data_IF_835404338252
#
_entry.id   IF_835404338252
#
_cell.length_a   1.000
_cell.length_b   1.000
_cell.length_c   1.000
_cell.angle_alpha   90.00
_cell.angle_beta   90.00
_cell.angle_gamma   90.00
#
_symmetry.space_group_name_H-M   'P 1'
#
loop_
_entity.id
_entity.type
_entity.pdbx_description
1 polymer ?
#
# COMPACT_ATOMS: atom_id res chain seq x y z
N UNK A 1 20.97 5.10 6.46
CA UNK A 1 19.77 4.80 6.02
C UNK A 1 19.18 5.44 4.69
N UNK A 2 19.76 5.29 3.54
CA UNK A 2 19.14 6.39 2.24
C UNK A 2 17.86 6.81 2.26
N UNK A 3 17.37 8.31 2.51
CA UNK A 3 16.27 8.75 2.06
C UNK A 3 16.28 8.97 0.85
N UNK A 4 16.71 8.88 -0.38
CA UNK A 4 17.07 8.63 -1.74
C UNK A 4 16.24 6.96 -2.35
N UNK A 5 15.44 6.60 -1.71
CA UNK A 5 14.78 5.45 -2.56
C UNK A 5 13.61 5.83 -3.46
N UNK A 6 14.01 6.21 -4.64
CA UNK A 6 12.69 6.63 -6.16
C UNK A 6 11.24 5.21 -5.79
N UNK A 7 11.73 4.44 -5.57
CA UNK A 7 10.67 3.61 -5.34
C UNK A 7 9.84 3.87 -4.20
N UNK A 8 10.34 4.21 -3.04
CA UNK A 8 9.30 4.56 -1.57
C UNK A 8 9.02 5.84 -1.94
N UNK A 9 9.73 6.66 -2.35
CA UNK A 9 8.95 8.12 -2.95
C UNK A 9 7.52 8.14 -4.23
N UNK A 10 7.62 6.87 -5.09
CA UNK A 10 7.04 6.58 -6.44
C UNK A 10 5.61 6.19 -5.71
N UNK A 11 5.92 5.25 -4.38
CA UNK A 11 5.15 4.66 -3.38
C UNK A 11 4.03 5.22 -2.81
N UNK A 12 4.73 6.55 -1.92
CA UNK A 12 3.96 7.12 -1.25
C UNK A 12 3.46 7.87 -1.46
N UNK A 13 3.85 8.48 -3.15
CA UNK A 13 2.90 9.60 -3.91
C UNK A 13 2.07 9.04 -4.72
N UNK A 14 1.75 7.32 -4.92
CA UNK A 14 0.63 6.74 -5.68
C UNK A 14 -0.26 6.12 -4.37
N UNK A 15 0.48 5.92 -3.30
CA UNK A 15 -0.03 6.05 -1.57
C UNK A 15 -1.50 6.97 -1.94
N UNK A 16 -0.73 8.19 -1.34
CA UNK A 16 -1.78 9.26 -1.03
C UNK A 16 -2.88 9.16 -2.32
N UNK A 17 -2.65 9.47 -3.30
CA UNK A 17 -2.94 9.97 -4.60
C UNK A 17 -4.20 8.48 -4.13
N UNK A 18 -4.32 7.45 -4.44
CA UNK A 18 -5.06 6.16 -4.24
C UNK A 18 -5.79 5.36 -3.33
N UNK A 19 -5.45 5.65 -2.21
CA UNK A 19 -5.78 5.22 -0.96
C UNK A 19 -6.37 6.02 -0.03
N UNK A 20 -5.38 7.13 0.21
CA UNK A 20 -5.94 8.20 1.21
C UNK A 20 -6.90 9.33 0.26
N UNK A 21 -6.46 9.83 -0.75
CA UNK A 21 -7.84 10.73 -1.22
C UNK A 21 -8.52 10.75 -2.08
N UNK A 22 -8.52 9.46 -2.70
CA UNK A 22 -9.40 8.80 -3.78
C UNK A 22 -10.21 7.83 -2.50
N UNK A 23 -9.93 7.22 -2.00
CA UNK A 23 -9.92 6.19 -0.34
C UNK A 23 -10.34 4.97 -1.03
N UNK A 24 -9.72 4.15 -1.95
CA UNK A 24 -9.65 3.08 -2.72
C UNK A 24 -9.60 2.13 -1.69
N UNK A 25 -10.24 1.01 -1.85
CA UNK A 25 -10.33 0.32 -0.49
C UNK A 25 -9.96 -1.35 -1.65
N UNK A 26 -10.11 -1.50 -3.05
CA UNK A 26 -9.59 -2.59 -3.76
C UNK A 26 -8.31 -2.55 -4.78
N UNK A 27 -7.21 -3.28 -4.24
CA UNK A 27 -5.91 -3.01 -5.18
C UNK A 27 -6.24 -3.80 -6.60
N UNK A 28 -7.14 -4.64 -6.48
CA UNK A 28 -7.54 -5.27 -8.03
C UNK A 28 -7.77 -3.82 -9.10
N UNK A 29 -8.78 -3.27 -8.43
CA UNK A 29 -9.47 -2.03 -8.81
C UNK A 29 -8.02 -0.81 -9.51
N UNK A 30 -6.88 -1.13 -9.11
CA UNK A 30 -5.95 -0.28 -9.66
C UNK A 30 -5.01 -1.18 -10.59
N UNK A 31 -5.74 -2.28 -10.99
CA UNK A 31 -4.83 -3.93 -11.84
C UNK A 31 -4.24 -3.12 -13.40
N UNK A 32 -4.44 -1.59 -14.30
CA UNK A 32 -3.68 -1.39 -14.97
C UNK A 32 -2.91 -0.10 -14.47
N UNK A 33 -2.96 0.42 -12.89
CA UNK A 33 -2.10 1.74 -12.85
C UNK A 33 -0.91 0.98 -11.71
N UNK A 34 -1.05 0.12 -10.83
CA UNK A 34 0.18 -0.73 -10.72
C UNK A 34 1.13 -1.22 -11.83
N UNK A 35 2.40 -1.02 -11.84
CA UNK A 35 3.42 -1.68 -12.65
C UNK A 35 3.23 -3.43 -12.00
N UNK A 36 3.21 -3.23 -11.04
CA UNK A 36 3.45 -4.72 -10.41
C UNK A 36 4.75 -5.17 -10.02
N UNK A 37 5.57 -4.17 -9.73
CA UNK A 37 7.09 -4.49 -9.57
C UNK A 37 6.89 -4.92 -8.27
N UNK A 38 7.32 -6.48 -7.99
CA UNK A 38 7.71 -6.72 -6.24
C UNK A 38 7.90 -5.51 -5.04
N UNK A 39 9.11 -4.96 -5.64
CA UNK A 39 9.48 -3.73 -4.56
C UNK A 39 8.21 -2.93 -4.34
N UNK A 40 7.65 -2.58 -5.60
CA UNK A 40 6.93 -1.44 -5.64
C UNK A 40 5.80 -2.07 -4.39
N UNK A 41 5.33 -3.12 -4.73
CA UNK A 41 4.13 -3.65 -4.29
C UNK A 41 4.23 -3.71 -2.64
N UNK A 42 5.95 -4.01 -2.30
CA UNK A 42 5.93 -4.23 -0.77
C UNK A 42 6.10 -2.76 -0.23
N UNK A 43 6.59 -1.48 -0.67
CA UNK A 43 6.80 -0.54 -0.49
C UNK A 43 5.46 -0.27 -0.30
N UNK A 44 4.25 -0.21 -1.05
CA UNK A 44 3.06 0.07 -0.55
C UNK A 44 2.33 -0.51 0.65
N UNK A 45 2.67 -2.47 0.53
CA UNK A 45 2.45 -2.48 1.52
C UNK A 45 2.64 -2.14 3.11
N UNK A 46 3.81 -1.77 3.30
CA UNK A 46 4.91 -1.39 4.02
C UNK A 46 3.99 -0.03 4.75
N UNK A 47 4.02 0.73 3.58
CA UNK A 47 3.06 1.93 3.68
C UNK A 47 1.83 2.02 4.22
N UNK A 48 0.83 1.22 3.71
CA UNK A 48 -0.75 0.44 4.13
C UNK A 48 -0.84 0.21 5.69
N UNK A 49 0.23 -0.66 5.97
CA UNK A 49 0.84 -1.27 7.80
C UNK A 49 1.35 0.39 8.43
N UNK A 50 1.82 0.91 7.79
CA UNK A 50 2.13 2.35 8.72
C UNK A 50 0.69 3.35 8.50
N UNK A 51 0.36 3.39 7.87
CA UNK A 51 -1.34 4.38 8.01
C UNK A 51 -2.08 3.09 9.37
N UNK A 52 -2.20 2.26 9.00
CA UNK A 52 -2.86 1.31 9.71
C UNK A 52 -2.95 1.41 10.81
N UNK A 53 -1.25 1.31 11.61
CA UNK A 53 -0.89 1.74 13.29
C UNK A 53 -1.43 3.06 13.17
N UNK A 54 -1.18 4.04 12.85
CA UNK A 54 -1.69 5.58 13.10
C UNK A 54 -3.07 5.94 13.01
N UNK A 55 -3.90 5.01 12.18
CA UNK A 55 -5.23 5.39 12.22
C UNK A 55 -5.53 5.03 13.27
N UNK A 56 -5.54 3.18 13.70
CA UNK A 56 -5.57 2.60 15.13
C UNK A 56 -5.01 3.56 16.31
N UNK A 57 -4.16 4.08 16.19
CA UNK A 57 -3.44 4.79 17.35
C UNK A 57 -4.67 6.06 17.44
N UNK A 58 -5.42 6.20 16.60
CA UNK A 58 -6.43 7.70 17.30
C UNK A 58 -7.46 7.28 17.11
N UNK A 59 -8.12 5.90 17.32
CA UNK A 59 -8.83 5.25 17.01
C UNK A 59 -10.04 5.44 16.20
N UNK A 60 -9.40 5.76 14.83
CA UNK A 60 -10.29 5.57 13.85
C UNK A 60 -9.75 3.88 12.98
N UNK A 61 -10.96 3.16 13.49
CA UNK A 61 -10.82 1.59 13.69
C UNK A 61 -11.39 1.00 12.21
N UNK A 62 -12.04 1.39 11.62
CA UNK A 62 -12.46 1.49 10.08
C UNK A 62 -11.68 1.49 9.15
N UNK A 63 -10.94 2.70 9.28
CA UNK A 63 -9.66 3.07 8.55
C UNK A 63 -8.26 2.49 8.44
N UNK A 64 -8.53 1.77 10.12
CA UNK A 64 -6.96 0.86 10.20
C UNK A 64 -7.31 -0.70 9.77
N UNK A 65 -8.83 -0.93 9.77
CA UNK A 65 -8.98 -2.16 8.80
C UNK A 65 -9.60 -1.87 7.54
N UNK A 66 -9.55 -1.36 7.16
CA UNK A 66 -8.99 -0.80 5.56
C UNK A 66 -7.63 -0.70 5.09
N UNK A 67 -6.89 0.12 5.72
CA UNK A 67 -5.53 -0.14 5.57
C UNK A 67 -4.78 -1.57 5.50
N UNK A 68 -5.03 -2.44 6.87
CA UNK A 68 -5.07 -3.83 6.82
C UNK A 68 -5.62 -4.78 5.50
N UNK A 69 -6.52 -4.64 5.14
CA UNK A 69 -7.44 -5.53 4.10
C UNK A 69 -6.31 -5.49 2.68
N UNK A 70 -5.96 -3.42 2.71
CA UNK A 70 -5.13 -3.18 1.51
C UNK A 70 -3.55 -3.72 1.38
N UNK A 71 -2.96 -3.86 2.80
CA UNK A 71 -1.65 -4.10 2.83
C UNK A 71 -1.70 -6.01 2.65
N UNK A 72 -2.81 -6.59 2.60
CA UNK A 72 -3.09 -7.83 2.74
C UNK A 72 -3.16 -7.78 1.24
N UNK A 73 -3.98 -7.58 0.79
CA UNK A 73 -3.57 -7.73 -0.99
C UNK A 73 -2.87 -7.29 -1.72
N UNK A 74 -1.76 -6.14 -1.24
CA UNK A 74 -0.74 -5.93 -2.01
C UNK A 74 0.44 -7.16 -2.04
N UNK A 75 0.51 -7.49 -0.51
CA UNK A 75 1.58 -8.64 -0.38
C UNK A 75 0.97 -10.38 -1.31
N UNK A 76 -0.52 -10.28 -1.43
CA UNK A 76 -0.91 -11.66 -2.03
C UNK A 76 -0.51 -11.10 -4.01
N UNK A 77 -0.70 -9.80 -3.84
CA UNK A 77 -0.12 -9.56 -5.43
C UNK A 77 1.11 -9.67 -5.63
N UNK A 78 2.32 -9.61 -4.76
CA UNK A 78 3.33 -8.83 -4.67
C UNK A 78 3.90 -10.78 -4.69
N UNK A 79 3.81 -11.58 -4.03
CA UNK A 79 3.71 -12.81 -4.14
C UNK A 79 3.43 -13.61 -5.96
N UNK A 80 2.24 -13.16 -5.75
CA UNK A 80 2.12 -13.69 -7.15
C UNK A 80 2.69 -13.08 -8.77
N UNK A 81 3.40 -12.10 -8.21
CA UNK A 81 4.22 -11.50 -9.07
C UNK A 81 5.47 -12.17 -9.30
N UNK A 82 6.40 -11.94 -7.94
CA UNK A 82 7.53 -12.81 -8.20
C UNK A 82 7.21 -14.57 -6.86
N UNK A 83 6.27 -15.42 -8.03
CA UNK A 83 6.85 -16.79 -7.36
C UNK A 83 7.73 -17.76 -7.62
N UNK A 84 8.98 -17.11 -6.57
CA UNK A 84 10.06 -17.86 -6.01
C UNK A 84 9.70 -19.79 -6.14
#
# INVERSE_FOLDING_TARGET
MSEDDPIRREAERFFQRYFVDQKLDDVNALGGLLRRNPSELYALQVRCMAEERKVLHVGRHFEGRRFGILARQLQKLAEQTDPR
#
